data_IF_742071977881
#
_entry.id   IF_742071977881
#
_cell.length_a   1.000
_cell.length_b   1.000
_cell.length_c   1.000
_cell.angle_alpha   90.00
_cell.angle_beta   90.00
_cell.angle_gamma   90.00
#
_symmetry.space_group_name_H-M   'P 1'
#
loop_
_entity.id
_entity.type
_entity.pdbx_description
1 polymer ?
#
# COMPACT_ATOMS: atom_id res chain seq x y z
N UNK A 1 23.55 -16.56 34.73
CA UNK A 1 23.12 -14.83 35.43
C UNK A 1 21.52 -14.92 34.75
N UNK A 2 20.38 -14.53 35.77
CA UNK A 2 19.18 -14.61 35.36
C UNK A 2 19.24 -13.06 34.85
N UNK A 3 18.55 -12.97 33.82
CA UNK A 3 18.57 -11.38 32.65
C UNK A 3 17.01 -11.11 32.78
N UNK A 4 16.82 -10.13 33.23
CA UNK A 4 15.76 -9.68 33.35
C UNK A 4 14.91 -9.87 31.70
N UNK A 5 15.25 -9.81 30.85
CA UNK A 5 14.68 -10.10 29.50
C UNK A 5 13.33 -10.98 29.75
N UNK A 6 13.16 -11.87 30.10
CA UNK A 6 11.87 -12.82 30.02
C UNK A 6 11.44 -12.40 31.14
N UNK A 7 11.27 -11.54 31.77
CA UNK A 7 10.20 -11.27 33.19
C UNK A 7 8.94 -11.48 33.21
N UNK A 8 8.69 -11.30 31.81
CA UNK A 8 6.48 -11.53 31.52
C UNK A 8 6.66 -12.57 31.40
N UNK A 9 7.18 -13.69 30.79
CA UNK A 9 7.15 -15.13 30.33
C UNK A 9 7.24 -15.65 32.08
N UNK A 10 8.10 -15.12 32.80
CA UNK A 10 7.83 -15.71 34.01
C UNK A 10 7.02 -15.33 34.80
N UNK A 11 6.33 -14.75 34.81
CA UNK A 11 5.34 -13.88 35.71
C UNK A 11 3.88 -14.68 35.04
N UNK A 12 3.89 -15.11 33.98
CA UNK A 12 2.98 -15.52 33.03
C UNK A 12 2.80 -17.42 33.42
N UNK A 13 4.10 -18.25 33.50
CA UNK A 13 4.64 -19.65 33.93
C UNK A 13 4.08 -19.50 35.53
N UNK A 14 4.53 -18.57 36.40
CA UNK A 14 4.34 -18.39 37.69
C UNK A 14 2.59 -18.38 38.14
N UNK A 15 1.77 -18.10 37.11
CA UNK A 15 0.55 -17.47 37.61
C UNK A 15 0.26 -18.79 37.43
N UNK A 16 0.63 -19.40 35.60
CA UNK A 16 -0.17 -20.51 35.44
C UNK A 16 0.31 -21.93 36.48
N UNK A 17 1.58 -21.96 37.08
CA UNK A 17 1.91 -22.81 37.88
C UNK A 17 1.39 -22.74 39.18
N UNK A 18 0.63 -21.72 39.64
CA UNK A 18 0.02 -21.70 41.13
C UNK A 18 -1.58 -21.29 40.78
N UNK A 19 -1.95 -21.54 39.67
CA UNK A 19 -3.62 -22.03 39.51
C UNK A 19 -3.49 -23.62 39.52
N UNK A 20 -2.98 -24.11 39.31
CA UNK A 20 -2.78 -25.80 39.17
C UNK A 20 -2.66 -26.09 40.67
N UNK A 21 -2.37 -25.12 41.47
CA UNK A 21 -1.76 -25.35 42.88
C UNK A 21 -2.81 -25.05 43.63
N UNK A 22 -4.49 -24.42 43.28
CA UNK A 22 -5.24 -24.01 43.68
C UNK A 22 -5.47 -22.76 44.14
N UNK A 23 -3.94 -21.86 44.32
CA UNK A 23 -3.86 -20.56 44.21
C UNK A 23 -4.27 -19.70 42.82
N UNK A 24 -5.00 -18.94 43.45
CA UNK A 24 -5.43 -17.98 42.72
C UNK A 24 -4.94 -16.54 42.32
N UNK A 25 -3.95 -16.09 41.80
CA UNK A 25 -2.94 -14.68 41.46
C UNK A 25 -3.40 -14.12 40.59
N UNK A 26 -3.68 -12.64 40.27
CA UNK A 26 -4.02 -11.74 39.32
C UNK A 26 -2.83 -11.99 38.67
N UNK A 27 -2.91 -11.02 37.23
CA UNK A 27 -1.70 -10.80 36.38
C UNK A 27 -0.69 -9.45 36.94
N UNK A 28 -1.27 -8.87 37.46
CA UNK A 28 -0.33 -7.88 38.37
C UNK A 28 0.27 -8.15 39.58
N UNK A 29 -0.09 -9.16 40.30
CA UNK A 29 0.33 -9.98 41.31
C UNK A 29 1.27 -10.99 40.54
N UNK A 30 1.59 -11.14 39.78
CA UNK A 30 2.14 -12.34 39.41
C UNK A 30 4.00 -11.38 38.90
N UNK A 31 3.14 -10.31 38.11
CA UNK A 31 4.38 -9.30 38.10
C UNK A 31 4.70 -8.46 38.94
N UNK A 32 4.40 -8.35 40.23
CA UNK A 32 4.88 -7.49 41.72
C UNK A 32 6.04 -8.75 42.00
N UNK A 33 5.09 -10.07 42.14
CA UNK A 33 6.18 -10.94 42.64
C UNK A 33 7.42 -11.12 41.92
N UNK A 34 7.30 -11.72 40.24
CA UNK A 34 8.48 -11.66 39.78
C UNK A 34 9.66 -10.77 40.30
N UNK A 35 9.24 -9.19 39.96
CA UNK A 35 9.62 -7.85 39.86
C UNK A 35 10.41 -7.98 41.45
N UNK A 36 10.25 -8.57 42.39
CA UNK A 36 10.70 -9.05 44.04
C UNK A 36 11.95 -10.39 43.80
N UNK A 37 11.82 -11.05 42.72
CA UNK A 37 12.71 -11.66 42.50
C UNK A 37 14.04 -11.54 41.92
N UNK A 38 13.57 -10.22 41.19
CA UNK A 38 14.80 -9.71 40.59
C UNK A 38 15.44 -8.69 41.22
N UNK A 39 15.12 -8.60 42.78
CA UNK A 39 15.34 -7.61 43.73
C UNK A 39 15.13 -6.11 43.41
N UNK A 40 13.83 -5.63 42.71
CA UNK A 40 13.19 -4.73 42.13
C UNK A 40 12.15 -4.27 43.03
N UNK A 41 11.64 -3.20 43.18
CA UNK A 41 10.44 -2.45 44.43
C UNK A 41 9.06 -3.39 43.98
N UNK A 42 8.71 -2.90 42.27
CA UNK A 42 8.31 -3.09 41.89
C UNK A 42 7.75 -3.08 40.00
N UNK A 43 6.76 -3.66 39.62
CA UNK A 43 6.62 -3.83 38.16
C UNK A 43 6.49 -2.66 37.23
N UNK A 44 6.50 -1.27 37.83
CA UNK A 44 7.11 -0.31 36.93
C UNK A 44 8.60 0.04 36.91
N UNK A 45 8.92 0.08 38.27
CA UNK A 45 10.73 -0.33 38.21
C UNK A 45 11.58 -1.08 37.38
N UNK A 46 10.93 -2.29 37.50
CA UNK A 46 11.47 -3.69 36.39
C UNK A 46 11.19 -3.02 34.99
N UNK A 47 9.72 -2.61 34.42
CA UNK A 47 9.44 -2.04 33.22
C UNK A 47 10.68 -1.11 32.70
N UNK A 48 11.03 -0.14 33.80
CA UNK A 48 11.45 0.80 33.09
C UNK A 48 13.07 0.38 33.49
N UNK A 49 13.98 -0.81 34.20
CA UNK A 49 14.81 -1.32 33.67
C UNK A 49 15.18 -2.41 32.29
N UNK A 50 13.99 -2.69 32.20
CA UNK A 50 14.09 -3.75 30.30
C UNK A 50 14.08 -2.66 29.23
N UNK A 51 13.50 -1.65 29.64
CA UNK A 51 13.70 -0.20 28.79
C UNK A 51 14.82 0.13 28.39
N UNK A 52 15.44 -0.01 29.33
CA UNK A 52 16.50 0.76 29.80
C UNK A 52 17.98 0.13 28.95
N UNK A 53 17.95 -1.24 29.45
CA UNK A 53 18.83 -1.94 29.01
C UNK A 53 18.78 -2.61 27.43
N UNK A 54 18.13 -2.08 26.85
CA UNK A 54 18.09 -2.24 25.48
C UNK A 54 18.52 -1.29 24.70
N UNK A 55 18.79 -0.27 25.48
CA UNK A 55 19.95 1.52 24.99
C UNK A 55 21.13 0.99 25.46
N UNK A 56 22.00 0.02 24.59
CA UNK A 56 23.29 0.16 24.65
C UNK A 56 23.67 0.21 22.89
N UNK A 57 23.64 0.50 22.38
CA UNK A 57 24.59 1.55 21.27
C UNK A 57 24.04 2.82 21.18
N UNK A 58 24.56 3.96 22.07
CA UNK A 58 24.31 5.00 21.49
C UNK A 58 25.82 5.68 20.89
N UNK A 59 25.79 6.01 19.64
CA UNK A 59 26.14 6.98 18.96
C UNK A 59 26.01 8.28 19.67
N UNK A 60 27.01 9.16 19.67
CA UNK A 60 27.03 10.77 20.36
C UNK A 60 25.24 11.11 19.56
N UNK A 61 24.64 11.57 21.02
CA UNK A 61 23.60 12.48 21.01
C UNK A 61 23.65 13.61 20.17
N UNK A 62 23.87 14.24 18.99
CA UNK A 62 24.26 15.74 18.31
C UNK A 62 22.50 16.05 18.75
N UNK A 63 22.22 17.02 19.99
CA UNK A 63 21.40 17.46 19.80
C UNK A 63 20.88 18.36 18.63
N UNK A 64 20.18 18.19 17.54
CA UNK A 64 19.66 18.78 16.93
C UNK A 64 18.64 19.49 16.94
N UNK A 65 18.96 21.08 17.60
CA UNK A 65 18.09 21.78 17.92
C UNK A 65 17.00 21.77 16.67
N UNK A 66 16.04 21.09 16.81
CA UNK A 66 14.80 20.90 16.22
C UNK A 66 14.09 22.56 17.13
N UNK A 67 13.50 23.60 16.15
CA UNK A 67 12.92 25.05 16.51
C UNK A 67 11.70 24.41 16.53
N UNK A 68 10.68 24.86 17.75
CA UNK A 68 10.01 24.18 17.46
C UNK A 68 8.94 25.63 17.36
N UNK A 69 8.09 25.54 16.57
CA UNK A 69 7.34 26.73 16.18
C UNK A 69 5.52 26.49 15.80
N UNK A 70 5.20 27.85 15.66
CA UNK A 70 3.60 27.57 15.44
C UNK A 70 3.51 28.05 14.13
N UNK A 71 2.48 27.37 13.65
CA UNK A 71 1.81 27.08 12.40
C UNK A 71 0.40 27.25 12.07
N UNK A 72 -0.15 28.09 11.25
CA UNK A 72 -1.63 27.60 10.86
C UNK A 72 -1.28 26.13 10.32
N UNK A 73 -2.63 25.94 10.75
CA UNK A 73 -3.35 24.11 10.57
C UNK A 73 -3.96 23.75 9.48
N UNK A 74 -4.04 22.71 8.89
CA UNK A 74 -5.22 22.30 8.09
C UNK A 74 -5.57 21.19 8.59
N UNK A 75 -6.41 20.45 8.83
CA UNK A 75 -7.46 18.91 9.47
C UNK A 75 -7.08 18.55 8.07
N UNK A 76 -6.54 16.92 7.52
CA UNK A 76 -6.84 16.37 6.41
C UNK A 76 -7.40 15.32 6.37
N UNK A 77 -8.43 14.60 6.12
CA UNK A 77 -9.42 13.94 6.26
C UNK A 77 -9.36 12.75 5.83
N UNK A 78 -9.40 12.60 4.64
CA UNK A 78 -9.28 11.44 3.71
C UNK A 78 -7.58 11.00 2.39
N UNK A 79 -7.07 12.23 3.24
CA UNK A 79 -6.07 12.06 2.34
C UNK A 79 -4.47 12.35 3.08
N UNK A 80 -3.57 11.74 2.91
CA UNK A 80 -1.96 11.78 3.36
C UNK A 80 -1.03 12.57 2.24
N UNK A 81 -0.71 13.73 2.39
CA UNK A 81 0.38 13.93 1.43
C UNK A 81 1.79 13.83 1.90
N UNK A 82 2.60 13.56 1.11
CA UNK A 82 3.89 13.38 1.35
C UNK A 82 5.24 14.45 1.23
N UNK A 83 5.92 14.31 0.96
CA UNK A 83 6.92 15.29 0.51
C UNK A 83 7.30 15.42 -0.75
N UNK A 84 7.85 16.67 -1.58
CA UNK A 84 7.65 16.31 -2.93
C UNK A 84 6.51 16.91 -3.53
N UNK A 85 5.43 16.04 -3.02
CA UNK A 85 3.96 16.25 -3.87
C UNK A 85 3.55 17.26 -3.66
N UNK A 86 2.62 17.79 -4.77
CA UNK A 86 1.29 18.62 -5.06
C UNK A 86 0.45 18.27 -5.05
N UNK A 87 -0.77 19.08 -4.40
CA UNK A 87 -1.84 18.83 -3.96
C UNK A 87 -2.74 19.70 -3.97
N UNK A 88 -3.97 19.74 -4.76
CA UNK A 88 -5.15 20.74 -4.16
C UNK A 88 -5.98 20.46 -2.65
N UNK A 89 -5.82 22.08 -2.17
CA UNK A 89 -6.84 22.13 -1.03
C UNK A 89 -8.44 22.19 -1.19
N UNK A 90 -9.60 21.61 -1.24
CA UNK A 90 -10.59 22.38 -0.88
C UNK A 90 -11.06 23.34 0.38
N UNK A 91 -11.30 24.08 0.53
CA UNK A 91 -11.74 24.85 1.64
C UNK A 91 -12.93 25.59 1.50
N UNK A 92 -13.83 24.72 2.63
CA UNK A 92 -15.38 25.57 3.25
C UNK A 92 -15.32 25.70 4.25
N UNK A 93 -14.43 25.36 4.96
CA UNK A 93 -15.41 25.26 6.80
C UNK A 93 -13.97 26.94 7.69
N UNK A 94 -15.09 28.00 8.05
CA UNK A 94 -14.78 29.13 8.54
C UNK A 94 -13.16 28.79 9.31
N UNK A 95 -12.87 27.92 10.22
CA UNK A 95 -11.73 27.83 11.04
C UNK A 95 -10.72 27.28 10.06
N UNK A 96 -10.33 26.23 9.00
CA UNK A 96 -9.84 26.10 7.74
C UNK A 96 -9.63 27.27 6.75
N UNK A 97 -10.46 28.14 6.30
CA UNK A 97 -10.56 29.43 5.58
C UNK A 97 -9.55 30.66 6.45
N UNK A 98 -9.86 30.78 7.75
CA UNK A 98 -8.98 31.62 8.84
C UNK A 98 -7.67 31.59 8.58
N UNK A 99 -7.29 30.04 9.11
CA UNK A 99 -5.82 29.58 9.18
C UNK A 99 -5.54 29.75 7.91
N UNK A 100 -5.80 29.89 6.52
CA UNK A 100 -5.19 29.95 5.66
C UNK A 100 -5.29 31.49 4.92
N UNK A 101 -5.50 31.82 5.64
CA UNK A 101 -5.52 33.75 5.12
C UNK A 101 -4.74 34.10 6.20
N UNK A 102 -4.42 33.74 7.07
CA UNK A 102 -3.08 34.17 8.18
C UNK A 102 -1.97 33.11 7.77
N UNK A 103 -1.97 32.12 6.63
CA UNK A 103 -1.00 31.82 6.44
C UNK A 103 -0.20 32.40 5.36
N UNK A 104 -1.58 33.36 4.55
CA UNK A 104 -0.72 33.66 3.12
C UNK A 104 -0.49 35.66 3.77
N UNK A 105 -1.24 35.98 4.98
CA UNK A 105 -0.63 36.96 5.67
C UNK A 105 1.51 36.65 5.85
N UNK A 106 1.83 35.53 5.84
CA UNK A 106 3.02 35.16 6.61
C UNK A 106 4.21 34.66 5.59
N UNK A 107 4.81 33.80 5.91
CA UNK A 107 5.60 32.78 5.09
C UNK A 107 4.80 31.80 3.75
N UNK A 108 3.42 31.81 4.10
CA UNK A 108 3.02 30.82 3.04
C UNK A 108 3.19 29.43 3.87
N UNK A 109 3.30 28.91 5.11
CA UNK A 109 3.88 27.37 5.76
C UNK A 109 2.36 27.25 6.08
N UNK A 110 2.47 26.10 6.14
CA UNK A 110 0.91 25.18 6.62
C UNK A 110 1.44 24.15 7.50
N UNK A 111 0.67 24.09 8.52
CA UNK A 111 0.83 22.15 8.85
C UNK A 111 -0.36 21.34 8.50
N UNK A 112 -0.37 20.68 7.90
CA UNK A 112 -1.12 19.57 6.87
C UNK A 112 -1.43 18.23 8.32
N UNK A 113 -2.25 18.48 9.44
CA UNK A 113 -2.21 17.73 10.45
C UNK A 113 -3.68 16.20 9.74
N UNK A 114 -3.21 15.28 9.74
CA UNK A 114 -3.85 14.05 9.44
C UNK A 114 -4.98 13.70 10.42
N UNK A 115 -6.03 13.59 9.97
CA UNK A 115 -7.41 13.03 11.04
C UNK A 115 -7.33 11.43 11.41
N UNK A 116 -7.68 10.99 12.02
CA UNK A 116 -7.89 9.80 12.42
C UNK A 116 -9.30 8.87 11.96
N UNK A 117 -9.90 9.90 11.89
CA UNK A 117 -11.37 9.40 11.79
C UNK A 117 -12.05 10.81 11.00
N UNK A 118 -12.01 10.59 9.49
CA UNK A 118 -13.05 11.69 8.49
C UNK A 118 -14.14 12.62 8.95
N UNK A 119 -14.85 11.54 10.15
CA UNK A 119 -16.63 11.79 10.36
C UNK A 119 -16.48 13.07 11.24
N UNK A 120 -15.24 13.44 12.24
CA UNK A 120 -14.87 14.26 13.21
C UNK A 120 -15.09 15.56 12.52
N UNK A 121 -16.04 16.69 12.58
CA UNK A 121 -16.15 17.62 12.12
C UNK A 121 -15.40 18.70 12.34
N UNK A 122 -15.00 18.95 13.89
CA UNK A 122 -13.88 19.89 14.33
C UNK A 122 -13.06 19.23 15.05
N UNK A 123 -12.10 18.40 14.25
CA UNK A 123 -10.83 17.55 15.44
C UNK A 123 -10.50 18.35 15.70
N UNK A 124 -9.85 17.58 17.15
CA UNK A 124 -9.10 18.70 18.79
C UNK A 124 -7.31 17.75 18.32
N UNK A 125 -6.63 18.09 19.42
CA UNK A 125 -5.21 17.22 18.90
C UNK A 125 -5.37 16.02 19.20
N UNK A 126 -6.24 15.23 19.94
CA UNK A 126 -6.59 13.60 20.05
C UNK A 126 -7.01 12.94 18.84
N UNK A 127 -7.62 13.58 17.49
CA UNK A 127 -8.23 13.20 16.91
C UNK A 127 -7.24 13.46 15.50
N UNK A 128 -6.39 14.00 15.34
CA UNK A 128 -5.40 14.00 14.45
C UNK A 128 -3.97 13.15 15.15
N UNK A 129 -3.20 12.28 13.87
CA UNK A 129 -1.75 11.47 14.22
C UNK A 129 -0.80 12.65 14.33
N UNK A 130 -0.07 12.57 15.17
CA UNK A 130 1.39 13.09 15.92
C UNK A 130 2.33 13.82 14.52
N UNK A 131 2.31 12.40 13.72
CA UNK A 131 3.51 12.74 12.26
C UNK A 131 2.25 13.92 11.14
N UNK A 132 2.72 14.95 11.44
CA UNK A 132 2.51 15.92 10.17
C UNK A 132 2.96 16.15 8.35
N UNK A 133 2.13 16.85 7.95
CA UNK A 133 3.72 17.63 7.10
C UNK A 133 3.76 19.29 6.65
N UNK A 134 4.94 19.76 7.11
CA UNK A 134 5.11 21.00 6.76
C UNK A 134 4.67 21.25 5.00
N UNK A 135 3.97 21.97 4.84
CA UNK A 135 3.50 22.35 3.13
C UNK A 135 3.29 23.75 3.59
N UNK A 136 4.03 24.18 1.76
CA UNK A 136 3.78 25.37 1.85
C UNK A 136 2.67 25.83 0.18
N UNK A 137 1.96 27.06 0.39
CA UNK A 137 0.62 27.14 -0.43
C UNK A 137 1.41 28.27 -1.47
N UNK A 138 0.99 27.75 -2.58
CA UNK A 138 1.72 27.71 -4.07
C UNK A 138 0.41 28.76 -4.45
N UNK A 139 -0.73 28.91 -5.16
CA UNK A 139 -1.98 29.34 -5.83
C UNK A 139 -2.98 29.17 -4.62
N UNK A 140 -3.56 30.30 -4.46
CA UNK A 140 -5.23 30.13 -4.09
C UNK A 140 -6.19 30.67 -5.41
N UNK A 141 -7.19 30.35 -5.78
CA UNK A 141 -7.97 30.36 -6.39
C UNK A 141 -9.90 30.78 -5.99
N UNK A 142 -10.28 31.30 -6.14
CA UNK A 142 -11.46 31.35 -5.60
C UNK A 142 -12.87 30.87 -6.62
N UNK A 143 -13.48 29.64 -6.38
CA UNK A 143 -14.29 29.45 -7.22
C UNK A 143 -15.44 29.88 -7.38
N UNK A 144 -16.41 29.94 -8.54
CA UNK A 144 -17.46 30.58 -8.55
C UNK A 144 -18.56 30.35 -7.70
N UNK A 145 -18.45 29.45 -6.82
CA UNK A 145 -19.76 28.66 -5.94
C UNK A 145 -18.82 29.65 -4.78
N UNK A 146 -18.12 30.57 -4.47
CA UNK A 146 -17.31 31.25 -3.58
C UNK A 146 -16.54 30.43 -2.27
N UNK A 147 -16.62 28.66 -2.70
CA UNK A 147 -15.21 27.97 -2.67
C UNK A 147 -13.49 28.67 -3.00
N UNK A 148 -12.92 28.19 -1.67
CA UNK A 148 -11.30 27.83 -2.05
C UNK A 148 -10.90 27.35 -2.50
N UNK A 149 -9.87 27.01 -3.68
CA UNK A 149 -8.79 25.99 -3.94
C UNK A 149 -7.65 26.58 -3.87
N UNK A 150 -6.96 26.01 -2.93
CA UNK A 150 -5.29 26.39 -3.05
C UNK A 150 -4.36 25.04 -3.32
N UNK A 151 -3.33 25.34 -4.33
CA UNK A 151 -2.89 24.74 -4.60
C UNK A 151 -1.71 24.54 -3.19
N UNK A 152 -1.08 23.28 -3.05
CA UNK A 152 -0.05 23.26 -2.09
C UNK A 152 1.03 21.89 -2.08
N UNK A 153 2.10 22.49 -1.55
CA UNK A 153 3.18 21.29 -2.04
C UNK A 153 3.69 20.91 -0.70
N UNK A 154 3.52 20.03 -0.93
CA UNK A 154 4.50 19.06 0.60
C UNK A 154 5.80 19.24 1.00
N UNK A 155 6.32 19.81 1.58
CA UNK A 155 7.77 20.10 2.32
C UNK A 155 8.32 19.16 2.88
N UNK A 156 8.34 19.49 4.13
CA UNK A 156 8.92 18.02 5.33
C UNK A 156 7.74 17.56 6.13
N UNK A 157 8.43 16.21 7.01
CA UNK A 157 7.37 15.67 7.86
C UNK A 157 7.73 16.50 9.07
N UNK A 158 6.73 16.58 9.62
CA UNK A 158 6.63 17.02 11.02
C UNK A 158 6.15 16.81 12.36
N UNK A 159 6.83 16.50 13.32
CA UNK A 159 5.82 16.13 15.13
C UNK A 159 5.11 17.30 15.36
N UNK A 160 3.64 17.04 15.41
CA UNK A 160 3.06 17.68 16.03
C UNK A 160 3.12 17.66 17.57
N UNK A 161 3.37 18.85 18.69
CA UNK A 161 3.11 19.28 19.71
C UNK A 161 1.84 19.67 20.07
N UNK A 162 0.64 20.09 19.79
CA UNK A 162 -0.13 20.72 19.65
C UNK A 162 -1.09 20.81 18.46
N UNK A 163 -2.50 20.88 18.80
CA UNK A 163 -3.82 21.16 17.79
C UNK A 163 -4.69 21.65 17.89
N UNK A 164 -5.14 22.82 17.61
CA UNK A 164 -6.29 23.50 18.19
C UNK A 164 -6.73 23.94 17.07
N UNK A 165 -8.34 24.42 17.22
CA UNK A 165 -9.13 25.82 16.52
C UNK A 165 -9.09 26.95 17.81
N UNK A 166 -8.46 28.15 16.89
CA UNK A 166 -8.30 29.49 17.53
C UNK A 166 -9.09 30.52 17.52
N UNK A 167 -8.89 31.47 17.42
CA UNK A 167 -10.03 33.01 17.25
C UNK A 167 -9.12 32.99 15.17
N UNK A 168 -8.40 32.60 15.14
CA UNK A 168 -7.64 32.88 13.91
C UNK A 168 -7.33 31.24 12.93
N UNK A 169 -8.61 30.79 13.35
CA UNK A 169 -8.28 29.35 12.81
C UNK A 169 -7.35 28.47 13.34
N UNK A 170 -7.27 27.21 12.79
CA UNK A 170 -6.73 26.40 13.46
C UNK A 170 -5.04 26.67 13.37
N UNK A 171 -4.43 26.24 14.35
CA UNK A 171 -2.93 26.41 14.48
C UNK A 171 -2.56 25.44 15.17
N UNK A 172 -1.39 24.42 14.66
CA UNK A 172 -0.41 24.23 15.96
C UNK A 172 1.04 23.77 15.81
N UNK A 173 1.81 23.64 17.54
CA UNK A 173 2.94 23.80 17.46
C UNK A 173 3.90 22.48 16.88
N UNK A 174 4.47 22.98 15.89
CA UNK A 174 5.53 21.81 15.07
C UNK A 174 6.61 22.07 15.30
N UNK A 175 7.16 20.98 15.01
CA UNK A 175 8.97 20.73 14.95
C UNK A 175 9.71 19.69 13.57
N UNK A 176 10.82 19.93 13.47
CA UNK A 176 11.20 19.57 12.06
C UNK A 176 11.18 17.58 12.68
N UNK A 177 11.01 16.95 11.71
CA UNK A 177 11.04 15.56 12.24
C UNK A 177 12.25 15.07 10.81
N UNK A 178 13.74 15.50 10.43
CA UNK A 178 14.63 15.05 9.58
C UNK A 178 14.54 13.59 9.78
N UNK A 179 14.73 12.69 8.24
CA UNK A 179 14.86 11.81 8.07
C UNK A 179 16.74 11.35 8.50
N UNK A 180 16.23 10.34 8.84
CA UNK A 180 17.61 9.21 8.86
C UNK A 180 18.86 9.49 7.78
N UNK A 181 20.02 9.13 7.99
CA UNK A 181 20.95 9.16 6.64
C UNK A 181 20.40 7.45 6.07
N UNK A 182 19.60 7.78 4.82
CA UNK A 182 19.50 6.41 3.88
C UNK A 182 21.01 5.86 3.56
N UNK A 183 20.56 4.15 4.28
CA UNK A 183 21.62 3.68 3.40
C UNK A 183 21.01 2.85 2.16
N UNK A 184 22.27 2.87 1.45
CA UNK A 184 22.78 2.50 0.01
C UNK A 184 21.85 1.02 0.05
N UNK A 185 20.66 0.41 -0.80
CA UNK A 185 19.86 -0.12 -0.77
C UNK A 185 19.10 -0.48 -2.75
N UNK A 186 20.24 -1.25 -3.46
CA UNK A 186 19.82 -0.89 -5.15
C UNK A 186 18.74 -2.15 -5.32
N UNK A 187 19.38 -3.12 -4.89
CA UNK A 187 18.33 -3.84 -4.96
C UNK A 187 16.69 -4.18 -4.36
N UNK A 188 16.66 -3.87 -3.44
CA UNK A 188 15.48 -3.02 -2.94
C UNK A 188 14.70 -2.12 -3.96
N UNK A 189 14.93 -0.75 -3.87
CA UNK A 189 14.55 0.15 -5.07
C UNK A 189 14.25 -0.43 -6.70
N UNK A 190 15.46 -1.39 -7.11
CA UNK A 190 14.80 -2.25 -8.24
C UNK A 190 13.45 -3.00 -8.35
N UNK A 191 13.52 -3.73 -7.22
CA UNK A 191 12.63 -4.64 -6.56
C UNK A 191 11.44 -4.47 -6.42
N UNK A 192 11.28 -3.34 -5.94
CA UNK A 192 9.66 -2.23 -5.32
C UNK A 192 9.99 -1.71 -5.93
N UNK A 193 10.25 -1.03 -7.37
CA UNK A 193 9.98 -0.29 -8.34
C UNK A 193 9.17 -0.87 -9.23
N UNK A 194 9.42 -2.51 -9.64
CA UNK A 194 9.00 -3.36 -10.48
C UNK A 194 7.59 -3.76 -9.82
N UNK A 195 7.50 -4.11 -8.76
CA UNK A 195 6.53 -4.58 -7.60
C UNK A 195 5.22 -3.01 -7.98
N UNK A 196 6.01 -2.23 -8.31
CA UNK A 196 4.41 -0.95 -8.11
C UNK A 196 4.29 -0.51 -9.55
N UNK A 197 5.53 -1.30 -10.57
CA UNK A 197 5.25 -0.73 -11.93
C UNK A 197 4.03 -2.16 -12.44
N UNK A 198 3.82 -3.07 -11.64
CA UNK A 198 2.86 -4.15 -11.44
C UNK A 198 1.85 -3.92 -10.65
N UNK A 199 1.83 -3.14 -9.92
CA UNK A 199 -0.02 -2.18 -8.78
C UNK A 199 -0.28 -1.24 -9.75
N UNK A 200 0.50 -0.39 -10.73
CA UNK A 200 0.09 0.39 -11.54
C UNK A 200 -0.70 0.08 -12.66
N UNK A 201 0.19 -0.81 -13.47
CA UNK A 201 -0.85 -1.81 -14.49
C UNK A 201 -2.11 -2.30 -13.59
N UNK A 202 -2.23 -2.64 -12.69
CA UNK A 202 -3.27 -3.75 -12.02
C UNK A 202 -4.64 -2.78 -12.00
N UNK A 203 -4.14 -1.33 -11.49
CA UNK A 203 -4.81 -0.11 -10.92
C UNK A 203 -5.12 0.62 -11.94
N UNK A 204 -5.32 0.47 -13.02
CA UNK A 204 -5.66 1.25 -14.49
C UNK A 204 -4.58 2.95 -14.68
N UNK A 205 -3.43 2.82 -13.69
CA UNK A 205 -2.81 4.26 -13.50
C UNK A 205 -1.80 4.36 -14.51
N UNK A 206 -1.54 5.10 -15.68
CA UNK A 206 -0.82 5.97 -16.47
C UNK A 206 -0.28 6.48 -15.94
N UNK A 207 1.08 6.20 -15.93
CA UNK A 207 2.53 7.44 -15.22
C UNK A 207 3.61 7.21 -15.87
N UNK A 208 3.58 7.68 -17.28
CA UNK A 208 4.94 7.81 -18.50
C UNK A 208 5.72 8.71 -17.16
N UNK A 209 5.57 9.81 -17.27
CA UNK A 209 6.57 10.43 -16.52
C UNK A 209 7.00 10.39 -15.21
N UNK A 210 6.31 9.60 -13.86
CA UNK A 210 6.68 9.20 -12.88
C UNK A 210 7.87 7.85 -13.01
N UNK A 211 7.55 7.47 -13.85
CA UNK A 211 8.64 6.30 -14.17
C UNK A 211 9.70 7.33 -14.65
N UNK A 212 10.04 7.64 -15.57
CA UNK A 212 11.04 8.51 -16.19
C UNK A 212 11.50 9.38 -14.57
N UNK A 213 11.16 9.89 -13.80
CA UNK A 213 11.62 10.54 -12.35
C UNK A 213 11.66 9.49 -11.81
N UNK A 214 11.24 8.45 -11.52
CA UNK A 214 11.84 7.05 -10.46
C UNK A 214 13.15 6.90 -10.93
N UNK A 215 13.41 6.67 -12.22
CA UNK A 215 14.43 6.11 -12.72
C UNK A 215 15.51 7.00 -12.11
N UNK A 216 15.42 7.98 -12.46
CA UNK A 216 16.61 9.50 -12.41
C UNK A 216 16.65 9.64 -10.84
N UNK A 217 15.40 9.39 -10.21
CA UNK A 217 16.11 9.68 -8.51
C UNK A 217 16.99 8.62 -8.01
N UNK A 218 18.03 9.33 -7.00
CA UNK A 218 19.12 8.45 -6.17
C UNK A 218 18.69 8.64 -4.79
N UNK A 219 17.74 9.63 -4.42
CA UNK A 219 17.11 9.13 -2.87
C UNK A 219 16.03 8.30 -2.53
N UNK A 220 16.37 7.52 -1.55
CA UNK A 220 15.22 6.45 -1.33
C UNK A 220 14.41 7.04 -1.03
N UNK A 221 14.22 8.30 0.19
CA UNK A 221 12.91 8.69 0.71
C UNK A 221 12.26 9.38 -0.24
N UNK A 222 13.21 10.26 -1.42
CA UNK A 222 12.20 10.37 -2.58
C UNK A 222 11.44 9.91 -3.44
N UNK A 223 11.88 8.38 -3.43
CA UNK A 223 11.32 7.23 -4.39
C UNK A 223 10.18 6.98 -3.14
N UNK A 224 10.24 6.53 -2.29
CA UNK A 224 9.21 6.45 -1.58
C UNK A 224 8.09 6.56 -1.38
N UNK A 225 8.27 8.09 -1.35
CA UNK A 225 7.40 9.48 -1.21
C UNK A 225 6.38 9.22 -2.23
N UNK A 226 7.42 9.14 -2.94
CA UNK A 226 7.21 9.72 -4.88
C UNK A 226 5.34 7.90 -5.01
N UNK A 227 6.12 6.96 -4.76
CA UNK A 227 5.33 5.80 -4.44
C UNK A 227 4.13 5.37 -3.99
N UNK A 228 4.68 5.99 -2.59
CA UNK A 228 3.45 6.16 -1.82
C UNK A 228 2.34 7.47 -1.84
N UNK A 229 2.46 8.36 -2.35
CA UNK A 229 1.64 9.48 -2.99
C UNK A 229 0.87 8.51 -3.91
N UNK A 230 0.91 7.85 -4.70
CA UNK A 230 0.38 7.25 -6.46
C UNK A 230 -0.54 5.98 -5.66
N UNK A 231 -0.05 5.33 -4.27
CA UNK A 231 -0.51 3.96 -4.11
C UNK A 231 -2.14 4.43 -3.16
N UNK A 232 -3.07 3.56 -4.28
CA UNK A 232 -4.17 3.58 -3.29
C UNK A 232 -4.66 2.60 -1.96
N UNK A 233 -3.98 3.29 -0.70
CA UNK A 233 -4.35 2.70 -0.06
C UNK A 233 -4.89 3.49 1.32
N UNK A 234 -5.35 2.90 2.34
CA UNK A 234 -6.13 3.45 3.12
C UNK A 234 -5.36 4.38 3.80
N UNK A 235 -6.19 5.53 4.55
CA UNK A 235 -4.94 6.73 4.82
C UNK A 235 -4.54 5.94 6.69
N UNK A 236 -4.75 5.28 7.16
CA UNK A 236 -4.22 4.40 8.11
C UNK A 236 -2.50 3.95 7.64
N UNK A 237 -2.63 3.31 6.68
CA UNK A 237 -1.60 2.57 6.11
C UNK A 237 -0.60 3.69 5.56
N UNK A 238 -1.32 5.45 4.84
CA UNK A 238 -0.55 5.86 4.07
C UNK A 238 0.19 6.93 5.46
N UNK A 239 -0.45 7.05 6.35
CA UNK A 239 0.09 7.72 7.53
C UNK A 239 0.83 6.61 8.68
N UNK A 240 1.13 5.48 8.35
CA UNK A 240 2.23 4.90 8.64
C UNK A 240 3.39 4.68 7.59
N UNK A 241 3.25 4.90 6.55
CA UNK A 241 4.35 5.37 5.70
C UNK A 241 5.09 7.17 6.07
N UNK A 242 3.99 7.31 6.22
CA UNK A 242 4.48 9.19 6.38
C UNK A 242 5.15 8.92 7.82
N UNK A 243 4.67 8.12 8.68
CA UNK A 243 5.69 8.01 10.25
C UNK A 243 6.90 7.46 10.29
N UNK A 244 7.57 6.51 9.23
CA UNK A 244 8.57 5.85 8.93
C UNK A 244 9.64 7.30 8.72
N UNK A 245 10.67 7.71 9.56
CA UNK A 245 11.54 8.57 9.28
C UNK A 245 12.96 7.73 8.59
N UNK A 246 12.65 6.75 8.81
CA UNK A 246 14.33 5.83 7.97
C UNK A 246 13.60 5.38 6.22
N UNK A 247 14.46 6.12 5.58
CA UNK A 247 13.89 5.95 4.07
C UNK A 247 13.94 4.12 3.52
N UNK A 248 14.70 3.55 4.06
CA UNK A 248 14.52 1.92 3.45
C UNK A 248 14.10 1.49 4.39
N UNK A 249 13.67 1.76 5.78
CA UNK A 249 12.61 0.70 6.34
C UNK A 249 11.23 1.17 5.52
N UNK A 250 10.95 2.56 4.95
CA UNK A 250 9.50 2.70 4.59
C UNK A 250 9.81 2.44 2.99
N UNK A 251 10.85 1.87 2.50
CA UNK A 251 11.26 1.22 0.99
C UNK A 251 10.41 -0.02 1.26
N UNK A 252 10.87 -0.76 2.17
CA UNK A 252 10.52 -2.11 2.49
C UNK A 252 9.23 -2.45 3.09
N UNK A 253 8.72 -1.53 3.97
CA UNK A 253 7.24 -1.67 3.86
C UNK A 253 6.27 -1.36 2.68
N UNK A 254 6.62 -0.49 1.93
CA UNK A 254 6.21 -0.26 0.86
C UNK A 254 6.14 -1.57 -0.06
N UNK A 255 7.15 -2.42 0.15
CA UNK A 255 7.82 -3.50 -0.58
C UNK A 255 6.59 -4.73 -0.42
N UNK A 256 6.48 -4.73 1.16
CA UNK A 256 5.39 -5.56 1.30
C UNK A 256 4.44 -5.45 1.62
N UNK A 257 4.07 -3.99 1.35
CA UNK A 257 2.56 -3.44 1.06
C UNK A 257 2.09 -4.22 -0.26
N UNK A 258 3.11 -4.13 -1.21
CA UNK A 258 2.97 -4.18 -2.80
C UNK A 258 3.03 -5.98 -2.84
N UNK A 259 3.98 -6.41 -2.05
CA UNK A 259 4.53 -8.26 -2.14
C UNK A 259 2.62 -8.58 -2.14
N UNK A 260 2.40 -8.73 -3.17
CA UNK A 260 0.88 -9.83 -3.05
C UNK A 260 1.10 -11.26 -3.40
N UNK A 261 2.43 -12.04 -3.27
CA UNK A 261 3.07 -13.16 -3.23
C UNK A 261 2.18 -14.14 -2.22
N UNK A 262 1.33 -13.51 -1.68
CA UNK A 262 0.34 -14.03 -0.11
C UNK A 262 -0.34 -14.89 -0.36
N UNK A 263 -1.19 -14.50 -1.47
CA UNK A 263 -2.43 -14.92 -1.47
C UNK A 263 -2.69 -15.75 -1.88
N UNK A 264 -3.45 -17.26 -1.72
CA UNK A 264 -3.34 -18.49 -2.18
C UNK A 264 -4.75 -17.83 -3.49
N UNK A 265 -3.82 -18.75 -4.70
CA UNK A 265 -5.03 -19.11 -5.74
C UNK A 265 -5.60 -20.19 -5.79
N UNK A 266 -7.31 -19.80 -6.24
CA UNK A 266 -8.00 -20.81 -6.10
C UNK A 266 -7.97 -22.18 -7.22
N UNK A 267 -8.34 -22.86 -6.45
CA UNK A 267 -8.00 -24.43 -6.96
C UNK A 267 -8.54 -24.16 -8.71
N UNK A 268 -9.86 -23.66 -9.26
CA UNK A 268 -9.97 -23.88 -10.54
C UNK A 268 -8.97 -23.07 -11.19
N UNK A 269 -8.87 -21.86 -10.54
CA UNK A 269 -7.19 -21.03 -11.08
C UNK A 269 -6.01 -21.66 -11.30
N UNK A 270 -5.81 -22.79 -10.59
CA UNK A 270 -4.20 -23.11 -10.28
C UNK A 270 -4.52 -24.24 -11.54
N UNK A 271 -5.75 -24.96 -11.67
CA UNK A 271 -5.88 -25.83 -12.87
C UNK A 271 -5.95 -24.96 -14.11
N UNK A 272 -6.17 -23.94 -14.05
CA UNK A 272 -6.74 -23.30 -15.43
C UNK A 272 -5.35 -22.90 -16.27
N UNK A 273 -4.08 -22.37 -14.67
CA UNK A 273 -2.38 -21.93 -14.95
C UNK A 273 -2.39 -23.57 -15.49
N UNK A 274 -1.68 -25.09 -14.96
CA UNK A 274 -1.51 -25.82 -15.03
C UNK A 274 -1.93 -25.93 -16.84
N UNK A 275 -3.54 -26.07 -16.90
CA UNK A 275 -4.10 -26.28 -18.49
C UNK A 275 -3.41 -25.22 -19.76
N UNK A 276 -2.98 -24.15 -18.94
CA UNK A 276 -1.96 -23.13 -20.17
C UNK A 276 -0.46 -23.67 -20.48
N UNK A 277 -0.07 -24.44 -19.18
CA UNK A 277 1.51 -25.30 -19.33
C UNK A 277 1.38 -25.86 -20.13
N UNK A 278 0.60 -27.21 -19.89
CA UNK A 278 0.22 -28.24 -20.76
C UNK A 278 -0.61 -28.05 -22.02
N UNK A 279 -1.15 -26.81 -22.56
CA UNK A 279 -1.05 -26.10 -23.77
C UNK A 279 0.10 -26.03 -24.60
N UNK A 280 0.99 -25.22 -24.10
CA UNK A 280 2.96 -25.26 -24.93
C UNK A 280 3.07 -26.26 -24.55
N UNK A 281 2.85 -27.37 -23.56
CA UNK A 281 3.91 -28.57 -23.71
C UNK A 281 3.17 -29.50 -24.99
N UNK A 282 2.06 -29.53 -24.81
CA UNK A 282 1.55 -30.72 -26.01
C UNK A 282 1.99 -29.72 -27.42
N UNK A 283 2.44 -28.03 -27.61
CA UNK A 283 2.57 -27.95 -28.91
C UNK A 283 4.26 -27.88 -28.86
N UNK A 284 5.04 -28.55 -27.66
CA UNK A 284 6.67 -28.10 -27.95
C UNK A 284 6.74 -26.79 -27.53
N UNK A 285 6.21 -25.41 -27.34
CA UNK A 285 6.38 -24.60 -27.17
C UNK A 285 7.34 -24.29 -25.95
N UNK A 286 8.54 -23.64 -26.06
CA UNK A 286 9.33 -23.02 -25.12
C UNK A 286 9.31 -22.43 -23.76
N UNK A 287 7.55 -21.69 -24.24
CA UNK A 287 6.97 -20.62 -23.01
C UNK A 287 5.87 -20.87 -23.40
N UNK A 288 4.76 -20.70 -22.67
CA UNK A 288 3.61 -20.52 -21.99
C UNK A 288 3.33 -19.03 -22.07
N UNK A 289 2.49 -18.07 -23.03
CA UNK A 289 2.24 -17.29 -23.46
C UNK A 289 0.84 -16.73 -22.72
N UNK A 290 0.74 -15.32 -23.01
CA UNK A 290 -0.77 -14.94 -22.22
C UNK A 290 -1.84 -15.51 -23.29
N UNK A 291 -1.52 -16.07 -24.69
CA UNK A 291 -2.41 -16.99 -25.30
C UNK A 291 -2.75 -18.15 -24.88
N UNK A 292 -1.84 -18.66 -24.36
CA UNK A 292 -1.99 -20.40 -23.70
C UNK A 292 -3.29 -20.02 -22.39
N UNK A 293 -3.09 -18.54 -21.69
CA UNK A 293 -3.33 -18.63 -20.06
C UNK A 293 -4.96 -18.02 -21.11
N UNK A 294 -5.02 -17.04 -21.79
CA UNK A 294 -6.72 -16.64 -22.31
C UNK A 294 -7.05 -17.62 -23.01
N UNK A 295 -6.53 -18.78 -23.68
CA UNK A 295 -6.83 -20.28 -24.75
C UNK A 295 -7.85 -20.85 -22.83
N UNK A 296 -6.54 -21.15 -21.96
CA UNK A 296 -7.11 -22.23 -20.80
C UNK A 296 -8.43 -21.00 -19.96
N UNK A 297 -8.44 -19.67 -19.67
CA UNK A 297 -9.23 -19.46 -19.57
C UNK A 297 -10.70 -18.93 -19.98
N UNK A 298 -10.99 -19.64 -21.08
CA UNK A 298 -12.35 -19.70 -21.73
C UNK A 298 -12.95 -20.75 -21.56
N UNK A 299 -12.24 -21.60 -20.60
CA UNK A 299 -12.58 -23.26 -19.84
C UNK A 299 -12.51 -22.86 -18.50
N UNK A 300 -12.04 -21.54 -17.92
CA UNK A 300 -12.12 -21.13 -16.70
C UNK A 300 -13.57 -20.99 -15.69
N UNK A 301 -13.82 -21.94 -14.50
CA UNK A 301 -15.32 -21.50 -14.02
C UNK A 301 -15.61 -19.95 -13.49
N UNK A 302 -14.41 -18.88 -13.33
CA UNK A 302 -14.65 -17.99 -12.86
C UNK A 302 -14.74 -16.68 -14.46
N UNK A 303 -13.90 -17.24 -15.24
CA UNK A 303 -13.69 -16.38 -15.89
C UNK A 303 -14.40 -16.67 -17.55
N UNK A 304 -14.57 -18.12 -17.64
CA UNK A 304 -15.42 -17.98 -18.92
C UNK A 304 -17.07 -17.58 -18.65
N UNK A 305 -17.63 -17.33 -17.89
CA UNK A 305 -19.17 -16.69 -17.62
C UNK A 305 -18.74 -15.02 -17.16
N UNK A 306 -18.13 -14.41 -17.27
CA UNK A 306 -17.76 -12.66 -16.90
C UNK A 306 -17.35 -13.04 -18.80
N UNK A 307 -16.74 -13.88 -19.55
CA UNK A 307 -16.67 -12.99 -20.91
C UNK A 307 -18.01 -13.77 -21.53
N UNK A 308 -18.43 -14.74 -21.49
CA UNK A 308 -19.89 -14.57 -22.01
C UNK A 308 -21.02 -13.80 -21.39
N UNK A 309 -20.99 -13.08 -20.30
CA UNK A 309 -21.73 -12.01 -19.70
C UNK A 309 -20.79 -10.68 -20.60
N UNK A 310 -20.28 -10.64 -21.37
CA UNK A 310 -19.47 -9.75 -22.12
C UNK A 310 -19.55 -10.00 -23.16
N UNK A 311 -20.65 -11.15 -23.92
CA UNK A 311 -21.24 -11.20 -25.15
C UNK A 311 -19.79 -11.93 -26.26
N UNK A 312 -18.90 -12.59 -25.45
CA UNK A 312 -17.75 -13.40 -26.19
C UNK A 312 -18.82 -14.32 -26.94
N UNK A 313 -18.06 -14.87 -28.24
CA UNK A 313 -18.36 -16.18 -28.85
C UNK A 313 -16.83 -16.90 -28.25
N UNK A 314 -16.89 -17.44 -26.90
CA UNK A 314 -15.96 -18.39 -26.49
C UNK A 314 -15.79 -19.85 -27.61
N UNK A 315 -16.49 -20.00 -28.53
CA UNK A 315 -15.86 -21.25 -29.55
C UNK A 315 -14.93 -20.06 -31.21
N UNK A 316 -15.39 -19.19 -31.02
CA UNK A 316 -14.69 -18.57 -31.89
C UNK A 316 -13.55 -18.11 -31.46
N UNK A 317 -13.83 -17.11 -30.09
CA UNK A 317 -12.37 -16.95 -29.65
C UNK A 317 -10.97 -18.20 -29.47
N UNK A 318 -11.76 -19.22 -29.08
CA UNK A 318 -10.61 -20.75 -28.72
C UNK A 318 -10.27 -21.32 -30.26
N UNK A 319 -10.98 -20.89 -31.37
CA UNK A 319 -10.07 -21.09 -32.51
C UNK A 319 -9.30 -20.51 -33.29
N UNK A 320 -9.31 -18.82 -33.08
CA UNK A 320 -8.78 -17.93 -33.18
C UNK A 320 -7.56 -17.83 -32.17
N UNK A 321 -7.47 -18.36 -30.71
CA UNK A 321 -6.51 -18.74 -30.29
C UNK A 321 -5.45 -19.90 -30.28
N UNK A 322 -6.32 -21.49 -30.64
CA UNK A 322 -5.64 -21.83 -31.54
C UNK A 322 -4.89 -22.15 -32.62
N UNK A 323 -5.49 -21.25 -33.66
CA UNK A 323 -4.91 -20.85 -34.98
C UNK A 323 -3.96 -20.04 -34.68
N UNK A 324 -3.53 -18.77 -33.62
CA UNK A 324 -2.39 -18.42 -33.79
C UNK A 324 -1.64 -19.26 -32.92
N UNK A 325 -1.71 -20.02 -32.15
CA UNK A 325 -0.44 -20.76 -31.16
C UNK A 325 -0.10 -21.68 -32.30
N UNK A 326 -0.79 -22.52 -32.97
CA UNK A 326 -0.36 -23.26 -34.19
C UNK A 326 0.35 -23.13 -35.50
N UNK A 327 -0.22 -21.98 -35.85
CA UNK A 327 0.78 -20.93 -36.81
C UNK A 327 1.89 -20.23 -36.51
N UNK A 328 1.39 -19.09 -35.81
CA UNK A 328 2.31 -17.78 -35.48
C UNK A 328 3.53 -18.51 -34.71
N UNK A 329 3.18 -19.08 -33.54
CA UNK A 329 4.07 -19.52 -32.53
C UNK A 329 4.81 -20.87 -33.02
N UNK A 330 4.66 -21.67 -34.05
CA UNK A 330 5.26 -22.75 -34.68
C UNK A 330 7.12 -22.57 -34.57
N UNK A 331 7.60 -21.60 -34.41
CA UNK A 331 8.86 -20.67 -34.84
C UNK A 331 9.62 -20.94 -33.24
N UNK A 332 8.72 -21.40 -32.23
CA UNK A 332 9.66 -21.36 -30.73
C UNK A 332 9.29 -23.06 -30.21
N UNK A 333 9.60 -23.33 -30.80
CA UNK A 333 9.69 -25.08 -31.04
C UNK A 333 10.86 -25.54 -29.98
N UNK A 334 10.55 -26.43 -28.98
CA UNK A 334 12.18 -26.84 -28.76
C UNK A 334 11.97 -28.14 -28.33
N UNK A 335 12.87 -28.94 -28.98
CA UNK A 335 13.20 -30.87 -28.92
C UNK A 335 12.94 -31.33 -27.57
N UNK A 336 13.16 -30.64 -26.50
CA UNK A 336 13.13 -30.85 -25.53
C UNK A 336 12.92 -29.63 -24.01
N UNK A 337 12.02 -29.94 -23.67
CA UNK A 337 12.12 -29.16 -21.94
C UNK A 337 10.47 -29.08 -21.73
N UNK A 338 10.26 -28.54 -20.40
CA UNK A 338 8.92 -27.86 -20.12
C UNK A 338 8.53 -26.68 -20.01
N UNK A 339 7.51 -25.93 -20.87
CA UNK A 339 7.29 -25.00 -21.04
C UNK A 339 7.34 -23.94 -20.11
N UNK A 340 7.91 -22.70 -19.96
CA UNK A 340 8.02 -21.96 -18.96
C UNK A 340 7.22 -20.86 -18.82
N UNK A 341 6.81 -20.37 -17.96
CA UNK A 341 5.77 -19.26 -17.99
C UNK A 341 6.48 -17.98 -19.12
N UNK A 342 5.73 -17.05 -19.54
CA UNK A 342 6.92 -15.90 -20.05
C UNK A 342 6.54 -14.77 -19.05
N UNK A 343 7.58 -13.64 -18.76
CA UNK A 343 7.56 -12.65 -17.97
C UNK A 343 6.35 -12.36 -18.19
N UNK A 344 5.49 -11.76 -19.18
CA UNK A 344 4.28 -11.19 -18.99
C UNK A 344 3.18 -12.10 -18.54
N UNK A 345 3.37 -13.87 -18.61
CA UNK A 345 2.56 -14.27 -17.72
C UNK A 345 2.79 -14.21 -16.22
N UNK A 346 4.03 -14.01 -15.80
CA UNK A 346 3.96 -14.26 -14.51
C UNK A 346 3.43 -12.67 -14.17
N UNK A 347 3.85 -11.30 -14.66
CA UNK A 347 3.22 -9.94 -14.71
C UNK A 347 1.75 -10.54 -14.47
N UNK A 348 0.59 -10.96 -15.27
CA UNK A 348 -0.34 -11.08 -15.47
C UNK A 348 -1.11 -11.98 -13.67
N UNK A 349 0.02 -12.55 -13.62
CA UNK A 349 -0.12 -13.76 -12.24
C UNK A 349 -0.16 -12.70 -10.96
N UNK A 350 1.08 -12.24 -11.04
CA UNK A 350 1.02 -10.97 -9.61
C UNK A 350 -0.26 -10.31 -10.18
N UNK A 351 -0.12 -9.34 -10.91
CA UNK A 351 -1.30 -8.49 -11.31
C UNK A 351 -3.11 -9.18 -10.25
N UNK A 352 -2.97 -10.58 -10.72
CA UNK A 352 -4.48 -10.88 -10.53
C UNK A 352 -4.49 -11.17 -9.20
N UNK A 353 -3.14 -11.40 -8.05
CA UNK A 353 -3.13 -11.51 -7.02
C UNK A 353 -3.42 -10.06 -6.69
N UNK A 354 -2.94 -9.22 -7.25
CA UNK A 354 -3.13 -7.68 -6.36
C UNK A 354 -4.82 -7.42 -6.40
N UNK A 355 -4.91 -7.58 -7.78
CA UNK A 355 -6.81 -7.38 -7.59
C UNK A 355 -7.58 -8.14 -6.75
N UNK A 356 -7.18 -9.54 -6.88
CA UNK A 356 -8.01 -10.15 -5.80
C UNK A 356 -7.43 -9.58 -4.56
N UNK A 357 -6.68 -8.72 -3.77
CA UNK A 357 -6.55 -8.21 -2.48
C UNK A 357 -7.22 -7.10 -2.76
N UNK A 358 -7.26 -5.88 -3.65
CA UNK A 358 -8.14 -4.86 -3.56
C UNK A 358 -9.73 -5.24 -3.10
N UNK A 359 -9.63 -5.86 -3.47
CA UNK A 359 -11.51 -6.03 -3.84
C UNK A 359 -11.86 -7.32 -2.39
N UNK A 360 -10.92 -7.30 -1.47
CA UNK A 360 -11.03 -8.54 -0.43
C UNK A 360 -11.56 -10.15 -0.75
N UNK A 361 -10.96 -10.35 -1.69
CA UNK A 361 -11.33 -12.13 -2.24
C UNK A 361 -10.54 -12.74 -1.68
N UNK A 362 -10.64 -13.97 -0.90
CA UNK A 362 -9.79 -14.67 0.10
C UNK A 362 -8.62 -15.27 -0.92
N UNK A 363 -8.96 -16.07 -2.15
CA UNK A 363 -8.50 -16.39 -2.91
C UNK A 363 -8.25 -15.73 -4.63
N UNK A 364 -6.86 -15.58 -5.48
CA UNK A 364 -6.85 -15.62 -6.79
C UNK A 364 -7.82 -16.19 -7.50
N UNK A 365 -8.18 -15.83 -8.44
CA UNK A 365 -9.60 -16.50 -9.36
C UNK A 365 -9.68 -16.26 -10.78
N UNK A 366 -9.61 -16.92 -11.65
CA UNK A 366 -9.65 -16.93 -12.73
C UNK A 366 -10.12 -15.97 -13.68
N UNK A 367 -10.90 -14.86 -12.81
CA UNK A 367 -11.57 -13.59 -13.33
C UNK A 367 -10.78 -12.53 -13.02
N UNK A 368 -9.81 -12.16 -11.55
CA UNK A 368 -8.48 -12.09 -11.33
C UNK A 368 -7.78 -11.69 -12.78
N UNK A 369 -7.63 -13.44 -12.92
CA UNK A 369 -6.88 -13.26 -14.17
C UNK A 369 -6.96 -12.58 -15.41
N UNK A 370 -8.49 -12.81 -15.52
CA UNK A 370 -8.88 -12.44 -16.85
C UNK A 370 -8.59 -10.65 -16.85
N UNK A 371 -8.91 -10.24 -15.31
CA UNK A 371 -8.83 -8.58 -15.63
C UNK A 371 -7.74 -8.66 -15.85
N UNK A 372 -6.58 -9.22 -14.98
CA UNK A 372 -4.73 -8.81 -15.05
C UNK A 372 -4.08 -8.90 -16.59
N UNK A 373 -5.27 -9.69 -17.57
CA UNK A 373 -5.00 -9.33 -18.78
C UNK A 373 -4.54 -8.03 -19.73
N UNK A 374 -5.70 -7.18 -19.46
CA UNK A 374 -5.80 -5.88 -20.14
C UNK A 374 -4.72 -5.08 -20.10
N UNK A 375 -4.39 -4.77 -19.11
CA UNK A 375 -3.27 -3.82 -19.63
C UNK A 375 -2.17 -4.42 -20.09
N UNK A 376 -1.76 -5.54 -20.76
CA UNK A 376 -0.86 -6.30 -21.39
C UNK A 376 -1.31 -5.69 -22.98
N UNK A 377 -1.32 -4.49 -23.56
CA UNK A 377 -1.66 -3.96 -24.74
C UNK A 377 -1.31 -3.93 -25.93
N UNK A 378 -0.17 -4.64 -25.89
CA UNK A 378 0.71 -5.19 -26.72
C UNK A 378 0.56 -6.72 -26.77
N UNK A 379 -0.22 -7.68 -26.04
CA UNK A 379 -0.61 -9.06 -26.18
C UNK A 379 -1.47 -9.52 -27.36
N UNK A 380 -1.12 -10.36 -27.91
CA UNK A 380 -2.39 -10.63 -29.03
C UNK A 380 -3.39 -11.30 -28.35
N UNK A 381 -3.28 -11.80 -26.88
CA UNK A 381 -4.42 -12.22 -26.25
C UNK A 381 -5.28 -11.04 -26.28
N UNK A 382 -4.91 -9.51 -25.37
CA UNK A 382 -5.99 -8.48 -25.67
C UNK A 382 -6.25 -7.80 -26.58
N UNK A 383 -5.50 -8.24 -27.79
CA UNK A 383 -6.05 -8.03 -29.10
C UNK A 383 -7.70 -8.92 -29.47
N UNK A 384 -7.46 -10.03 -29.20
CA UNK A 384 -8.18 -10.93 -29.75
C UNK A 384 -9.44 -10.79 -28.99
N UNK A 385 -9.25 -10.68 -27.55
CA UNK A 385 -10.08 -10.13 -26.42
C UNK A 385 -11.27 -8.75 -27.27
N UNK A 386 -10.27 -7.60 -27.55
CA UNK A 386 -10.77 -6.51 -28.19
C UNK A 386 -11.39 -6.45 -29.70
N UNK A 387 -11.31 -7.85 -30.66
CA UNK A 387 -11.63 -8.13 -31.78
C UNK A 387 -13.67 -8.63 -31.94
N UNK A 388 -13.28 -8.98 -29.84
CA UNK A 388 -14.88 -9.35 -29.78
C UNK A 388 -15.44 -8.23 -28.76
N UNK A 389 -15.18 -6.77 -29.25
CA UNK A 389 -15.39 -5.87 -28.14
C UNK A 389 -15.61 -6.24 -27.03
N UNK A 390 -14.82 -6.89 -26.82
CA UNK A 390 -14.41 -7.38 -25.02
C UNK A 390 -13.09 -6.21 -24.40
N UNK A 391 -14.01 -5.67 -23.67
CA UNK A 391 -13.30 -4.23 -22.56
C UNK A 391 -13.06 -4.34 -21.77
N UNK A 392 -12.22 -4.11 -20.20
CA UNK A 392 -11.89 -4.14 -19.26
C UNK A 392 -12.90 -3.44 -18.36
N UNK A 393 -13.38 -2.49 -18.79
CA UNK A 393 -14.82 -2.14 -18.56
C UNK A 393 -15.71 -3.07 -18.20
N UNK A 394 -16.24 -3.30 -19.43
CA UNK A 394 -17.39 -4.34 -19.56
C UNK A 394 -16.88 -5.89 -18.65
N UNK A 395 -16.16 -6.10 -18.43
CA UNK A 395 -15.48 -7.20 -17.41
C UNK A 395 -15.91 -6.86 -15.95
N UNK A 396 -15.53 -5.39 -15.81
CA UNK A 396 -15.76 -4.97 -14.36
C UNK A 396 -16.90 -4.85 -14.26
N UNK A 397 -17.72 -4.23 -15.21
CA UNK A 397 -19.13 -4.36 -15.33
C UNK A 397 -20.11 -5.40 -14.66
N UNK A 398 -19.59 -6.77 -15.48
CA UNK A 398 -19.98 -7.71 -15.28
C UNK A 398 -19.91 -8.65 -14.00
N UNK A 399 -18.74 -8.07 -13.31
CA UNK A 399 -18.26 -8.68 -12.13
C UNK A 399 -19.20 -7.95 -10.95
N UNK A 400 -19.25 -6.60 -11.12
CA UNK A 400 -20.31 -6.02 -10.09
C UNK A 400 -21.40 -6.15 -10.34
N UNK A 401 -22.20 -6.55 -11.20
CA UNK A 401 -23.59 -7.46 -11.66
C UNK A 401 -23.39 -8.68 -11.13
N UNK A 402 -22.54 -9.63 -11.20
CA UNK A 402 -22.91 -11.10 -10.48
C UNK A 402 -22.73 -10.85 -9.03
N UNK A 403 -21.72 -10.25 -8.45
CA UNK A 403 -21.97 -9.59 -6.86
C UNK A 403 -23.03 -9.24 -6.59
N UNK A 404 -23.95 -8.31 -7.23
CA UNK A 404 -25.62 -8.14 -6.27
C UNK A 404 -25.96 -9.24 -7.10
N UNK A 405 -26.48 -10.36 -7.13
CA UNK A 405 -27.24 -11.24 -7.78
C UNK A 405 -27.01 -12.16 -6.62
N UNK A 406 -25.39 -12.34 -6.39
CA UNK A 406 -24.95 -13.52 -4.59
C UNK A 406 -25.55 -12.83 -3.27
N UNK A 407 -25.77 -11.59 -3.63
CA UNK A 407 -26.17 -10.71 -2.24
C UNK A 407 -27.62 -10.77 -1.93
N UNK A 408 -28.38 -10.93 -2.93
CA UNK A 408 -30.09 -11.15 -2.78
C UNK A 408 -30.46 -12.52 -3.06
#
# INVERSE_FOLDING_TARGET
MRDFRDAKAMAQTLRESLTTKAVTISHSESLELVSRMFGVADWNTLSAMLQNGRREASAPIVRLKSSTAVYPAVPLRDFVPFPGASFPLFVGRENTVLALNHAFEGPREIVCAIQRDAAVDEPQFADVYEVGLLAQLVELERLSDGSIRVLTRGARRVGLRSFAATSGGYRSEAFELPESESADAPDLVRRTIRLFEDYAAAHGLLMPDVWLLLDQMRDNGQIADTMATRMKLSVKDKYELLAILDPVTRLQKIDALLDVSSRPSAPAYIATRRRALDLADRRQHQFATLEHLLLALTEDGDAAPLLQACNADLGALRQSLTDYLDKELARIVVETGTAAPTPAFQRVDRRAAMHAQQIGNPAVTGADALVALFPETRSPAVRFLAEQDISRWRVDKAIAQARAKDKG
#
